data_IF_162072292886
#
_entry.id   IF_162072292886
#
_cell.length_a   1.000
_cell.length_b   1.000
_cell.length_c   1.000
_cell.angle_alpha   90.00
_cell.angle_beta   90.00
_cell.angle_gamma   90.00
#
_symmetry.space_group_name_H-M   'P 1'
#
loop_
_entity.id
_entity.type
_entity.pdbx_description
1 polymer ?
#
# COMPACT_ATOMS: atom_id res chain seq x y z
N UNK A 1 -4.86 5.67 -16.72
CA UNK A 1 -5.04 4.24 -16.39
C UNK A 1 -4.39 4.11 -14.81
N UNK A 2 -5.31 3.25 -13.81
CA UNK A 2 -4.92 3.21 -12.67
C UNK A 2 -4.43 2.14 -11.99
N UNK A 3 -3.54 2.19 -11.19
CA UNK A 3 -2.60 1.05 -10.93
C UNK A 3 -2.62 0.79 -9.20
N UNK A 4 -2.47 -0.09 -9.13
CA UNK A 4 -2.23 -0.72 -7.98
C UNK A 4 -1.28 -1.46 -7.28
N UNK A 5 -0.44 -0.98 -7.03
CA UNK A 5 0.85 -1.69 -6.34
C UNK A 5 0.19 -2.25 -4.67
N UNK A 6 0.50 -3.51 -5.09
CA UNK A 6 0.29 -4.92 -4.56
C UNK A 6 1.42 -5.35 -3.59
N UNK A 7 2.09 -4.86 -2.52
CA UNK A 7 3.02 -4.77 -1.55
C UNK A 7 2.78 -6.13 -0.65
N UNK A 8 3.23 -7.44 -0.70
CA UNK A 8 3.25 -8.29 0.46
C UNK A 8 4.67 -8.59 0.82
N UNK A 9 5.96 -8.02 0.68
CA UNK A 9 6.92 -7.74 0.90
C UNK A 9 7.52 -6.73 2.09
N UNK A 10 7.87 -7.15 2.99
CA UNK A 10 8.72 -6.59 4.11
C UNK A 10 8.71 -4.79 3.44
N UNK A 11 9.46 -4.27 4.61
CA UNK A 11 9.77 -2.81 4.54
C UNK A 11 10.78 -2.62 3.22
N UNK A 12 10.45 -1.58 2.21
CA UNK A 12 11.14 -1.58 1.42
C UNK A 12 10.99 -0.06 0.66
N UNK A 13 11.96 0.06 -0.49
CA UNK A 13 11.64 1.54 -0.74
C UNK A 13 10.66 1.26 -2.15
N UNK A 14 9.70 2.12 -2.61
CA UNK A 14 8.71 1.60 -3.60
C UNK A 14 8.71 3.07 -4.29
N UNK A 15 9.81 4.36 -3.97
CA UNK A 15 9.85 5.60 -4.94
C UNK A 15 10.07 4.82 -6.62
N UNK A 16 10.96 4.34 -6.77
CA UNK A 16 11.05 3.92 -8.26
C UNK A 16 9.95 3.65 -9.14
N UNK A 17 9.51 3.05 -8.16
CA UNK A 17 7.89 2.32 -9.19
C UNK A 17 6.97 2.93 -9.23
N UNK A 18 6.57 3.87 -8.33
CA UNK A 18 5.67 5.25 -7.89
C UNK A 18 6.11 5.78 -9.09
N UNK A 19 7.42 6.52 -9.14
CA UNK A 19 7.75 7.72 -10.20
C UNK A 19 7.94 7.01 -11.23
N UNK A 20 7.87 5.79 -11.67
CA UNK A 20 7.92 5.40 -13.09
C UNK A 20 6.45 5.38 -13.55
N UNK A 21 5.45 4.88 -12.35
CA UNK A 21 4.11 5.04 -12.91
C UNK A 21 3.22 6.18 -13.62
N UNK A 22 3.66 7.21 -12.86
CA UNK A 22 3.38 9.12 -12.55
C UNK A 22 4.08 9.69 -13.39
N UNK A 23 4.71 9.03 -14.25
CA UNK A 23 5.65 9.40 -14.92
C UNK A 23 4.91 9.88 -16.38
N UNK A 24 3.81 8.74 -16.40
CA UNK A 24 3.45 8.16 -17.71
C UNK A 24 1.92 8.86 -17.67
N UNK A 25 1.62 9.67 -16.51
CA UNK A 25 0.20 10.22 -16.37
C UNK A 25 -0.70 9.19 -15.64
N UNK A 26 -0.23 8.09 -14.91
CA UNK A 26 -0.96 7.07 -14.73
C UNK A 26 -0.87 7.51 -13.18
N UNK A 27 -2.60 6.84 -12.54
CA UNK A 27 -2.67 6.74 -11.00
C UNK A 27 -2.32 6.33 -10.55
N UNK A 28 -1.79 5.66 -9.42
CA UNK A 28 -1.18 5.22 -8.88
C UNK A 28 -2.00 4.71 -6.91
N UNK A 29 -2.06 3.90 -6.60
CA UNK A 29 -2.52 3.24 -4.90
C UNK A 29 -1.78 2.04 -4.61
N UNK A 30 -1.50 2.39 -3.90
CA UNK A 30 -0.49 1.07 -2.67
C UNK A 30 -1.77 0.51 -1.72
N UNK A 31 -1.22 -1.06 -2.14
CA UNK A 31 -1.98 -1.89 -0.74
C UNK A 31 -1.24 -2.71 -0.52
N UNK A 32 -1.36 -2.79 1.26
CA UNK A 32 -0.25 -3.49 1.97
C UNK A 32 -1.01 -4.67 2.09
N UNK A 33 -0.12 -6.10 2.08
CA UNK A 33 -0.76 -7.01 2.88
C UNK A 33 0.75 -7.77 3.46
N UNK A 34 0.43 -8.97 3.89
CA UNK A 34 1.04 -9.97 4.94
C UNK A 34 2.24 -8.87 5.67
N UNK A 35 3.38 -9.37 5.13
CA UNK A 35 4.38 -8.49 5.22
C UNK A 35 4.58 -6.92 4.78
N UNK A 36 4.08 -6.92 3.81
CA UNK A 36 3.96 -5.41 3.17
C UNK A 36 3.35 -4.33 4.60
N UNK A 37 2.20 -4.85 5.67
CA UNK A 37 1.74 -3.88 5.89
C UNK A 37 2.94 -2.94 7.11
N UNK A 38 3.92 -3.78 7.03
CA UNK A 38 5.07 -3.45 7.99
C UNK A 38 5.80 -2.05 7.65
N UNK A 39 5.54 -1.80 6.09
CA UNK A 39 5.44 -0.55 5.36
C UNK A 39 4.92 0.69 6.08
N UNK A 40 3.31 0.45 7.02
CA UNK A 40 3.45 1.51 7.36
C UNK A 40 3.25 1.61 8.80
N UNK A 41 3.99 0.64 9.30
CA UNK A 41 4.58 0.58 10.47
C UNK A 41 5.61 2.04 10.94
N UNK A 42 5.41 2.26 12.10
CA UNK A 42 6.41 3.16 12.97
C UNK A 42 8.46 2.81 12.66
N UNK A 43 7.65 1.37 12.86
CA UNK A 43 9.63 0.75 13.00
C UNK A 43 10.13 0.94 11.41
N UNK A 44 9.53 1.06 10.18
CA UNK A 44 9.97 0.79 8.93
C UNK A 44 10.81 2.29 8.60
N UNK A 45 11.84 2.33 8.11
CA UNK A 45 12.72 3.26 7.84
C UNK A 45 12.26 3.94 6.63
N UNK A 46 11.05 3.43 5.20
CA UNK A 46 10.55 3.99 4.76
C UNK A 46 9.10 4.38 4.57
N UNK A 47 8.75 4.06 5.93
CA UNK A 47 7.46 4.30 5.97
C UNK A 47 7.02 5.96 5.97
N UNK A 48 7.88 7.33 6.19
CA UNK A 48 7.81 8.50 6.11
C UNK A 48 7.23 8.77 4.52
N UNK A 49 7.86 7.38 3.62
CA UNK A 49 8.02 7.64 2.04
C UNK A 49 6.77 7.72 1.55
N UNK A 50 5.56 7.30 2.35
CA UNK A 50 4.06 6.90 2.14
C UNK A 50 3.43 7.94 2.13
N UNK A 51 3.88 8.86 2.67
CA UNK A 51 3.52 9.93 2.93
C UNK A 51 3.56 11.17 2.23
N UNK A 52 4.73 10.80 1.14
CA UNK A 52 5.09 12.12 0.10
C UNK A 52 4.71 11.74 -1.14
N UNK A 53 4.38 10.34 -1.26
CA UNK A 53 3.97 10.14 -2.60
C UNK A 53 2.27 10.71 -3.58
N UNK A 54 1.92 10.83 -1.85
CA UNK A 54 0.44 11.83 -2.03
C UNK A 54 -0.63 10.74 -2.77
N UNK A 55 -0.24 9.39 -2.42
CA UNK A 55 -1.37 8.49 -3.20
C UNK A 55 -2.14 7.67 -2.18
N UNK A 56 -3.15 7.41 -2.56
CA UNK A 56 -4.01 6.48 -1.85
C UNK A 56 -3.33 5.30 -1.32
N UNK A 57 -3.48 4.95 0.23
CA UNK A 57 -2.78 3.79 0.74
C UNK A 57 -3.96 3.32 1.34
N UNK A 58 -4.18 1.74 1.16
CA UNK A 58 -4.71 0.68 1.43
C UNK A 58 -3.77 -0.18 2.92
N UNK A 59 -4.07 -0.97 3.50
CA UNK A 59 -3.65 -2.03 4.16
C UNK A 59 -4.91 -3.07 5.09
N UNK A 60 -4.23 -4.41 4.72
CA UNK A 60 -5.20 -5.31 4.99
C UNK A 60 -5.23 -5.19 6.40
N UNK A 61 -6.56 -5.01 6.80
CA UNK A 61 -7.25 -4.86 8.53
C UNK A 61 -6.14 -5.96 9.34
N UNK A 62 -6.73 -7.29 8.92
CA UNK A 62 -6.46 -8.63 9.18
C UNK A 62 -4.67 -8.97 9.00
N UNK A 63 -4.46 -8.39 8.08
CA UNK A 63 -2.73 -8.74 8.46
C UNK A 63 -2.00 -7.63 9.22
N UNK A 64 -2.80 -6.19 9.43
CA UNK A 64 -2.22 -5.47 10.28
C UNK A 64 -2.91 -6.03 11.96
N UNK A 65 -4.22 -6.70 12.18
CA UNK A 65 -3.84 -7.27 13.56
C UNK A 65 -3.30 -8.18 13.46
N UNK A 66 -3.06 -9.44 12.93
CA UNK A 66 -1.77 -10.40 12.83
C UNK A 66 -0.94 -10.04 13.38
N UNK A 67 0.19 -9.00 12.97
CA UNK A 67 0.86 -8.51 13.59
C UNK A 67 1.19 -7.77 14.29
N UNK A 68 -0.12 -7.16 14.90
CA UNK A 68 0.12 -6.72 16.23
C UNK A 68 0.46 -4.81 16.16
N UNK A 69 0.61 -4.38 15.18
CA UNK A 69 0.67 -3.33 14.62
C UNK A 69 -0.11 -2.00 14.53
N UNK A 70 -1.85 -2.11 15.02
CA UNK A 70 -2.73 -1.03 14.31
C UNK A 70 -2.55 -0.27 15.30
N UNK A 71 -1.98 0.21 16.14
CA UNK A 71 -1.65 1.30 16.71
C UNK A 71 -0.23 2.14 16.40
N UNK A 72 0.79 1.43 15.73
CA UNK A 72 1.74 1.74 15.00
C UNK A 72 1.76 2.27 13.67
N UNK A 73 0.45 2.86 13.34
CA UNK A 73 0.52 2.85 11.52
C UNK A 73 0.73 4.66 11.63
N UNK A 74 1.63 4.89 11.05
CA UNK A 74 2.20 6.50 10.86
C UNK A 74 1.86 6.86 9.71
N UNK A 75 0.99 6.76 8.61
CA UNK A 75 0.31 7.33 7.67
C UNK A 75 -0.70 6.67 7.43
N UNK A 76 -1.97 7.69 7.07
CA UNK A 76 -3.25 7.37 7.25
C UNK A 76 -3.68 6.08 5.91
N UNK A 77 -3.06 4.92 6.45
CA UNK A 77 -3.69 4.42 5.61
C UNK A 77 -5.05 3.58 6.39
N UNK A 78 -5.77 3.59 4.82
CA UNK A 78 -7.26 2.83 5.04
C UNK A 78 -7.15 1.21 5.45
N UNK A 79 -7.77 0.89 6.05
CA UNK A 79 -8.01 -0.60 6.45
C UNK A 79 -8.56 -0.88 5.67
N UNK A 80 -8.47 -2.01 5.23
CA UNK A 80 -9.52 -3.02 4.42
C UNK A 80 -9.49 -4.83 4.60
N UNK A 81 -11.09 -4.93 4.74
CA UNK A 81 -11.29 -6.44 5.32
C UNK A 81 -10.92 -7.10 3.79
N UNK A 82 -11.34 -8.16 3.78
CA UNK A 82 -11.32 -9.19 2.14
C UNK A 82 -12.04 -8.43 1.13
N UNK A 83 -13.40 -7.94 1.38
CA UNK A 83 -14.16 -7.85 0.76
C UNK A 83 -13.38 -6.33 0.23
N UNK A 84 -13.07 -5.61 1.05
CA UNK A 84 -12.74 -4.49 0.26
C UNK A 84 -11.24 -4.55 -0.32
N UNK A 85 -10.78 -5.71 0.04
CA UNK A 85 -9.54 -5.97 -1.22
C UNK A 85 -9.88 -6.14 -2.48
N UNK A 86 -11.05 -7.20 -2.64
CA UNK A 86 -11.56 -7.36 -3.98
C UNK A 86 -12.11 -6.10 -4.61
N UNK A 87 -12.78 -5.33 -3.82
CA UNK A 87 -13.14 -4.24 -4.43
C UNK A 87 -12.15 -3.26 -4.80
N UNK A 88 -11.13 -2.93 -4.72
CA UNK A 88 -10.25 -2.97 -5.08
C UNK A 88 -9.65 -3.39 -6.17
N UNK A 89 -9.11 -4.22 -6.15
CA UNK A 89 -8.60 -5.41 -7.47
C UNK A 89 -9.43 -5.63 -8.70
N UNK A 90 -10.21 -5.76 -8.34
CA UNK A 90 -11.62 -5.76 -9.43
C UNK A 90 -12.45 -5.12 -9.93
N UNK A 91 -12.67 -3.90 -8.90
CA UNK A 91 -13.41 -2.49 -9.85
C UNK A 91 -12.79 -1.28 -9.89
N UNK A 92 -11.79 -0.99 -8.57
CA UNK A 92 -11.36 0.47 -8.77
C UNK A 92 -10.27 1.01 -9.53
N UNK A 93 -9.13 -0.48 -9.90
CA UNK A 93 -8.07 -0.24 -10.21
C UNK A 93 -7.78 -0.86 -11.43
N UNK A 94 -7.60 -0.44 -12.62
CA UNK A 94 -7.21 -1.23 -13.87
C UNK A 94 -6.15 -2.47 -14.32
N UNK A 95 -4.89 -2.17 -13.13
CA UNK A 95 -4.06 -3.33 -13.52
C UNK A 95 -3.69 -3.64 -11.84
N UNK A 96 -2.45 -4.32 -11.61
CA UNK A 96 -2.04 -4.66 -10.08
C UNK A 96 -0.85 -5.23 -10.36
N UNK A 97 0.19 -4.37 -9.76
CA UNK A 97 1.56 -4.71 -10.13
C UNK A 97 1.90 -5.18 -8.56
N UNK A 98 2.50 -6.52 -8.55
CA UNK A 98 3.09 -7.44 -7.32
C UNK A 98 4.24 -6.50 -7.09
N UNK A 99 4.41 -7.04 -5.88
CA UNK A 99 5.90 -6.69 -5.73
C UNK A 99 6.64 -7.22 -4.62
#
# INVERSE_FOLDING_TARGET
MKFLIWLSGDCSSLEEVITAIKSQNNEVGILLVQDGVFMADKGCTHSEELAKFNVPVYASKGHVEERGIAGRLVVDAKLVDYNGIVDLVMEKYDRVVPI
#
